data_IF_762216538551
#
_entry.id   IF_762216538551
#
_cell.length_a   1.000
_cell.length_b   1.000
_cell.length_c   1.000
_cell.angle_alpha   90.00
_cell.angle_beta   90.00
_cell.angle_gamma   90.00
#
_symmetry.space_group_name_H-M   'P 1'
#
loop_
_entity.id
_entity.type
_entity.pdbx_description
1 polymer ?
#
# COMPACT_ATOMS: atom_id res chain seq x y z
N UNK A 1 -0.94 8.28 -31.37
CA UNK A 1 -0.05 8.33 -29.70
C UNK A 1 -0.95 9.01 -28.72
N UNK A 2 -0.81 8.16 -27.50
CA UNK A 2 -1.40 8.37 -26.33
C UNK A 2 -0.27 8.99 -25.80
N UNK A 3 -1.21 10.76 -24.81
CA UNK A 3 -0.75 11.42 -24.13
C UNK A 3 -0.88 11.21 -23.01
N UNK A 4 0.11 9.71 -22.19
CA UNK A 4 -0.02 9.69 -20.65
C UNK A 4 0.82 10.98 -20.13
N UNK A 5 -0.39 12.02 -19.49
CA UNK A 5 0.04 12.61 -18.44
C UNK A 5 1.46 12.72 -17.75
N UNK A 6 2.33 12.45 -17.99
CA UNK A 6 3.67 11.83 -16.95
C UNK A 6 3.59 12.50 -15.39
N UNK A 7 3.16 13.75 -15.37
CA UNK A 7 2.93 14.18 -13.56
C UNK A 7 1.41 13.10 -13.09
N UNK A 8 0.21 12.79 -13.94
CA UNK A 8 -0.45 12.07 -13.69
C UNK A 8 -0.37 10.19 -13.39
N UNK A 9 0.50 10.09 -14.49
CA UNK A 9 1.62 8.56 -14.05
C UNK A 9 2.65 8.66 -13.14
N UNK A 10 2.87 9.79 -13.21
CA UNK A 10 4.01 9.75 -11.71
C UNK A 10 3.59 9.39 -10.55
N UNK A 11 2.68 9.79 -10.11
CA UNK A 11 1.19 10.27 -8.92
C UNK A 11 0.56 8.89 -8.50
N UNK A 12 0.11 8.17 -10.06
CA UNK A 12 -0.72 6.87 -9.44
C UNK A 12 0.50 5.85 -9.60
N UNK A 13 1.76 5.76 -10.49
CA UNK A 13 2.85 4.89 -10.00
C UNK A 13 3.38 4.87 -8.37
N UNK A 14 3.46 6.48 -8.32
CA UNK A 14 3.85 6.44 -6.54
C UNK A 14 3.28 5.67 -5.56
N UNK A 15 2.23 6.19 -5.54
CA UNK A 15 0.82 5.77 -4.93
C UNK A 15 0.36 4.27 -5.12
N UNK A 16 0.63 3.61 -6.34
CA UNK A 16 0.59 2.06 -6.05
C UNK A 16 1.97 1.49 -5.37
N UNK A 17 3.19 1.95 -6.42
CA UNK A 17 4.47 1.43 -5.00
C UNK A 17 4.73 1.40 -4.13
N UNK A 18 4.29 2.64 -3.54
CA UNK A 18 3.99 2.81 -2.33
C UNK A 18 2.77 1.47 -1.07
N UNK A 19 1.58 1.58 -2.15
CA UNK A 19 0.92 0.70 -1.52
C UNK A 19 1.38 -1.06 -1.64
N UNK A 20 1.84 -1.34 -2.40
CA UNK A 20 2.77 -2.82 -3.02
C UNK A 20 3.72 -2.98 -1.51
N UNK A 21 4.61 -1.93 -2.05
CA UNK A 21 5.65 -1.78 -0.85
C UNK A 21 5.24 -2.04 0.98
N UNK A 22 4.68 -0.85 1.04
CA UNK A 22 4.10 -0.93 2.29
C UNK A 22 3.34 -2.26 3.05
N UNK A 23 2.64 -3.37 1.53
CA UNK A 23 2.01 -4.23 2.80
C UNK A 23 3.05 -5.59 2.46
N UNK A 24 4.05 -5.33 1.58
CA UNK A 24 5.26 -6.42 1.77
C UNK A 24 5.98 -6.54 2.64
N UNK A 25 6.23 -5.02 3.12
CA UNK A 25 7.03 -4.26 4.59
C UNK A 25 6.03 -4.94 5.87
N UNK A 26 5.04 -4.74 5.82
CA UNK A 26 3.64 -4.92 6.87
C UNK A 26 3.66 -6.54 6.74
N UNK A 27 3.60 -7.29 5.76
CA UNK A 27 3.57 -8.63 5.90
C UNK A 27 4.82 -9.37 6.46
N UNK A 28 5.77 -9.09 6.03
CA UNK A 28 7.58 -9.07 6.42
C UNK A 28 6.95 -9.10 8.34
N UNK A 29 7.02 -7.58 8.55
CA UNK A 29 7.07 -7.46 9.74
C UNK A 29 6.04 -8.38 10.63
N UNK A 30 4.73 -8.34 10.27
CA UNK A 30 3.91 -9.19 10.77
C UNK A 30 4.09 -10.60 11.14
N UNK A 31 5.16 -11.34 9.96
CA UNK A 31 5.82 -12.29 10.30
C UNK A 31 6.64 -12.62 11.58
N UNK A 32 7.72 -11.58 11.37
CA UNK A 32 8.76 -11.87 12.32
C UNK A 32 8.10 -11.33 13.95
N UNK A 33 6.96 -10.47 14.15
CA UNK A 33 6.22 -10.11 15.39
C UNK A 33 5.12 -11.34 15.63
N UNK A 34 4.98 -12.16 14.70
CA UNK A 34 4.12 -13.47 14.87
C UNK A 34 2.80 -13.05 15.12
N UNK A 35 2.41 -11.55 14.52
CA UNK A 35 1.03 -11.02 14.43
C UNK A 35 0.38 -12.14 13.33
N UNK A 36 -0.82 -12.01 13.50
CA UNK A 36 -2.04 -12.07 12.58
C UNK A 36 -1.72 -10.93 11.66
N UNK A 37 -1.71 -10.97 10.41
CA UNK A 37 -2.11 -9.95 9.33
C UNK A 37 -3.23 -9.36 9.37
N UNK A 38 -4.01 -8.93 9.76
CA UNK A 38 -5.66 -8.40 9.56
C UNK A 38 -5.69 -7.57 8.57
N UNK A 39 -6.95 -7.98 7.65
CA UNK A 39 -6.52 -7.55 6.87
C UNK A 39 -6.52 -5.96 6.88
N UNK A 40 -5.45 -5.70 5.83
CA UNK A 40 -4.95 -3.94 5.88
C UNK A 40 -6.15 -2.60 5.46
N UNK A 41 -7.34 -3.19 5.04
CA UNK A 41 -8.77 -2.01 4.45
C UNK A 41 -8.93 -2.08 6.01
N UNK A 42 -9.08 -3.04 7.07
CA UNK A 42 -10.13 -3.11 8.12
C UNK A 42 -9.20 -2.41 9.11
N UNK A 43 -8.01 -2.76 8.79
CA UNK A 43 -7.34 -1.88 10.04
C UNK A 43 -7.37 0.06 9.52
N UNK A 44 -6.87 -0.01 8.46
CA UNK A 44 -7.11 1.66 7.66
C UNK A 44 -8.75 1.91 8.21
N UNK A 45 -9.48 1.31 7.83
CA UNK A 45 -10.83 1.87 8.11
C UNK A 45 -11.12 2.06 9.81
N UNK A 46 -10.60 1.07 10.36
CA UNK A 46 -10.69 1.31 12.06
C UNK A 46 -9.36 2.53 12.64
N UNK A 47 -8.93 2.76 11.77
CA UNK A 47 -8.08 3.73 12.33
C UNK A 47 -8.26 5.15 11.32
N UNK A 48 -9.92 4.91 10.31
CA UNK A 48 -10.23 5.71 10.11
C UNK A 48 -11.50 6.67 11.07
N UNK A 49 -11.22 6.47 12.22
CA UNK A 49 -12.36 7.14 13.14
C UNK A 49 -11.81 8.64 12.85
#
# INVERSE_FOLDING_TARGET
VFYINKKGFLLAFKNTFFNIFIKEIYKKACKVFRLVPLNTIKVINYFKV
#
